data_IF_389824939551
#
_entry.id   IF_389824939551
#
_cell.length_a   1.000
_cell.length_b   1.000
_cell.length_c   1.000
_cell.angle_alpha   90.00
_cell.angle_beta   90.00
_cell.angle_gamma   90.00
#
_symmetry.space_group_name_H-M   'P 1'
#
loop_
_entity.id
_entity.type
_entity.pdbx_description
1 polymer ?
#
# COMPACT_ATOMS: atom_id res chain seq x y z
N UNK A 1 -33.53 38.69 6.66
CA UNK A 1 -33.92 37.42 7.24
C UNK A 1 -33.43 36.36 6.40
N UNK A 2 -34.33 36.25 5.58
CA UNK A 2 -34.24 35.71 4.21
C UNK A 2 -33.19 35.46 3.49
N UNK A 3 -32.19 36.48 3.09
CA UNK A 3 -31.12 36.42 2.55
C UNK A 3 -30.10 35.94 3.51
N UNK A 4 -30.06 36.16 4.56
CA UNK A 4 -29.18 35.32 5.51
C UNK A 4 -29.24 34.13 5.67
N UNK A 5 -30.27 33.40 5.45
CA UNK A 5 -30.71 31.91 5.93
C UNK A 5 -30.60 31.42 4.42
N UNK A 6 -30.67 31.67 3.14
CA UNK A 6 -29.89 31.66 1.98
C UNK A 6 -28.17 31.51 1.78
N UNK A 7 -27.92 32.17 2.72
CA UNK A 7 -26.93 32.65 2.26
C UNK A 7 -25.88 31.57 3.43
N UNK A 8 -26.29 31.32 4.14
CA UNK A 8 -26.12 30.05 5.24
C UNK A 8 -26.15 28.75 4.63
N UNK A 9 -27.06 28.32 3.86
CA UNK A 9 -27.71 27.26 3.09
C UNK A 9 -26.17 27.44 1.92
N UNK A 10 -26.43 28.40 1.31
CA UNK A 10 -25.00 28.04 0.03
C UNK A 10 -23.80 28.06 0.65
N UNK A 11 -23.66 28.43 2.25
CA UNK A 11 -22.22 28.30 2.82
C UNK A 11 -21.90 27.07 3.22
N UNK A 12 -23.30 26.16 4.22
CA UNK A 12 -23.28 25.17 4.18
C UNK A 12 -22.99 23.80 3.01
N UNK A 13 -23.55 23.87 2.09
CA UNK A 13 -23.73 23.29 0.85
C UNK A 13 -22.17 23.29 0.29
N UNK A 14 -21.27 24.38 -0.04
CA UNK A 14 -20.11 24.41 -0.33
C UNK A 14 -19.09 24.43 0.68
N UNK A 15 -19.41 24.19 2.03
CA UNK A 15 -18.61 23.85 3.37
C UNK A 15 -18.32 22.20 2.86
N UNK A 16 -19.67 21.31 2.85
CA UNK A 16 -20.00 20.50 3.22
C UNK A 16 -19.36 19.68 1.81
N UNK A 17 -19.42 20.17 0.68
CA UNK A 17 -18.41 19.59 -0.43
C UNK A 17 -17.10 19.88 -0.67
N UNK A 18 -16.67 21.02 -0.23
CA UNK A 18 -14.93 21.38 0.33
C UNK A 18 -14.65 19.74 1.31
N UNK A 19 -15.25 20.13 2.39
CA UNK A 19 -14.78 18.78 3.22
C UNK A 19 -14.34 17.65 3.01
N UNK A 20 -15.44 17.39 1.87
CA UNK A 20 -16.13 15.70 0.93
C UNK A 20 -14.94 15.65 0.11
N UNK A 21 -14.68 16.47 -1.00
CA UNK A 21 -13.26 16.84 -1.90
C UNK A 21 -12.25 16.45 -0.80
N UNK A 22 -12.10 17.33 0.24
CA UNK A 22 -10.40 17.13 0.62
C UNK A 22 -10.44 15.42 1.36
N UNK A 23 -11.37 14.82 1.72
CA UNK A 23 -11.21 13.95 2.44
C UNK A 23 -10.98 12.47 1.52
N UNK A 24 -11.92 12.55 0.27
CA UNK A 24 -11.64 12.12 -1.05
C UNK A 24 -10.16 12.06 -1.70
N UNK A 25 -9.61 13.07 -1.15
CA UNK A 25 -8.31 13.34 -1.96
C UNK A 25 -7.13 13.05 -1.26
N UNK A 26 -7.40 13.20 0.15
CA UNK A 26 -6.59 12.26 1.57
C UNK A 26 -6.79 10.84 1.17
N UNK A 27 -8.15 10.27 1.31
CA UNK A 27 -7.53 8.74 1.17
C UNK A 27 -7.26 8.34 -0.61
N UNK A 28 -7.14 9.11 -1.58
CA UNK A 28 -6.58 8.76 -2.42
C UNK A 28 -5.26 8.89 -2.58
N UNK A 29 -4.76 10.13 -2.02
CA UNK A 29 -3.31 10.10 -1.84
C UNK A 29 -2.72 9.25 -0.45
N UNK A 30 -3.26 8.28 0.46
CA UNK A 30 -3.11 7.22 1.18
C UNK A 30 -3.06 6.12 0.28
N UNK A 31 -3.76 5.76 -0.56
CA UNK A 31 -4.16 4.72 -1.30
C UNK A 31 -2.41 4.44 -2.54
N UNK A 32 -2.56 5.79 -2.75
CA UNK A 32 -1.30 5.83 -3.74
C UNK A 32 -0.05 5.92 -3.20
N UNK A 33 0.48 6.14 -1.88
CA UNK A 33 1.50 6.01 -1.41
C UNK A 33 1.67 4.29 -0.63
N UNK A 34 0.39 3.26 -0.51
CA UNK A 34 0.69 2.46 -0.14
C UNK A 34 0.49 1.27 -1.05
N UNK A 35 0.10 2.02 -2.58
CA UNK A 35 0.61 0.98 -3.93
C UNK A 35 2.30 1.22 -4.35
N UNK A 36 2.44 2.60 -4.17
CA UNK A 36 4.08 3.37 -4.50
C UNK A 36 4.54 2.48 -3.40
N UNK A 37 4.62 1.97 -2.20
CA UNK A 37 5.29 1.25 -0.99
C UNK A 37 5.01 -0.51 -1.23
N UNK A 38 4.54 -0.78 -1.97
CA UNK A 38 4.18 -1.86 -2.21
C UNK A 38 5.46 -2.07 -3.50
N UNK A 39 4.90 -1.53 -4.48
CA UNK A 39 6.11 -1.39 -5.76
C UNK A 39 7.34 -1.40 -5.47
N UNK A 40 7.66 -0.08 -4.41
CA UNK A 40 9.11 0.01 -4.45
C UNK A 40 9.81 -1.11 -3.32
N UNK A 41 9.26 -2.12 -2.82
CA UNK A 41 9.45 -3.25 -1.83
C UNK A 41 9.78 -4.19 -3.19
N UNK A 42 9.30 -4.59 -4.14
CA UNK A 42 8.82 -5.27 -5.54
C UNK A 42 10.49 -5.00 -6.14
N UNK A 43 10.67 -3.99 -6.52
CA UNK A 43 11.86 -3.10 -7.11
C UNK A 43 12.96 -3.27 -6.30
N UNK A 44 13.01 -3.34 -5.30
CA UNK A 44 14.19 -3.47 -4.43
C UNK A 44 14.95 -4.81 -4.32
N UNK A 45 13.41 -5.70 -4.32
CA UNK A 45 13.82 -7.21 -4.68
C UNK A 45 14.48 -7.05 -5.79
N UNK A 46 13.48 -7.30 -6.89
CA UNK A 46 14.19 -7.26 -7.85
C UNK A 46 15.73 -6.52 -8.52
N UNK A 47 15.92 -5.46 -7.98
CA UNK A 47 17.31 -4.95 -8.02
C UNK A 47 18.53 -5.77 -7.34
N UNK A 48 18.40 -6.47 -7.13
CA UNK A 48 19.50 -7.99 -6.70
C UNK A 48 19.19 -9.16 -7.18
N UNK A 49 20.05 -10.15 -7.36
CA UNK A 49 20.47 -11.23 -7.35
C UNK A 49 19.37 -12.21 -6.21
N UNK A 50 18.42 -13.08 -6.43
CA UNK A 50 17.81 -13.89 -5.52
C UNK A 50 18.39 -14.16 -4.08
N UNK A 51 19.89 -14.96 -4.81
CA UNK A 51 20.57 -15.19 -3.81
C UNK A 51 21.57 -14.40 -2.78
N UNK A 52 21.31 -13.14 -3.34
CA UNK A 52 21.64 -11.54 -2.27
C UNK A 52 20.60 -11.65 -1.65
N UNK A 53 19.29 -11.36 -2.05
CA UNK A 53 18.02 -11.15 -1.15
C UNK A 53 18.01 -12.64 -0.13
N UNK A 54 18.23 -13.56 -0.75
CA UNK A 54 18.04 -14.78 0.92
C UNK A 54 19.24 -14.07 1.95
N UNK A 55 20.31 -14.15 1.45
CA UNK A 55 21.53 -13.93 2.46
C UNK A 55 21.09 -12.79 2.84
N UNK A 56 20.58 -11.75 2.80
CA UNK A 56 20.21 -10.13 3.18
C UNK A 56 19.52 -10.63 3.99
N UNK A 57 18.90 -11.60 3.86
CA UNK A 57 16.98 -11.51 4.70
C UNK A 57 16.22 -10.72 4.64
N UNK A 58 16.76 -10.10 3.70
CA UNK A 58 14.94 -8.88 2.15
C UNK A 58 13.97 -9.74 1.90
N UNK A 59 14.34 -11.44 1.77
CA UNK A 59 12.96 -12.46 1.22
C UNK A 59 13.47 -13.55 1.49
N UNK A 60 12.34 -14.50 2.09
CA UNK A 60 13.05 -15.81 3.00
C UNK A 60 12.00 -16.74 2.30
N UNK A 61 12.25 -17.94 1.55
CA UNK A 61 11.65 -18.48 0.62
C UNK A 61 10.50 -19.66 2.18
N UNK A 62 9.35 -19.18 1.69
CA UNK A 62 8.78 -20.26 2.45
C UNK A 62 8.08 -19.36 3.91
N UNK A 63 8.96 -18.03 4.27
CA UNK A 63 8.87 -17.22 5.52
C UNK A 63 8.37 -15.61 4.64
N UNK A 64 7.95 -15.02 5.87
CA UNK A 64 7.74 -13.63 5.79
C UNK A 64 8.96 -12.54 6.36
N UNK A 65 8.81 -11.63 5.83
CA UNK A 65 9.85 -10.67 6.02
C UNK A 65 8.95 -9.11 6.32
N UNK A 66 8.99 -8.80 7.35
CA UNK A 66 8.19 -6.83 7.69
C UNK A 66 8.92 -6.14 7.82
N UNK A 67 7.88 -4.84 8.47
CA UNK A 67 8.77 -3.95 8.58
C UNK A 67 7.70 -2.71 8.50
N UNK A 68 7.85 -1.67 9.00
CA UNK A 68 7.09 -0.52 8.73
C UNK A 68 8.07 1.19 7.99
N UNK A 69 7.10 1.86 7.61
CA UNK A 69 6.99 2.94 6.78
C UNK A 69 6.35 4.00 7.00
N UNK A 70 6.52 5.15 7.98
CA UNK A 70 5.33 5.73 8.43
C UNK A 70 4.57 5.44 9.32
N UNK A 71 3.03 5.17 8.24
CA UNK A 71 2.12 4.78 8.95
C UNK A 71 1.49 3.34 8.29
N UNK A 72 2.37 2.97 7.23
CA UNK A 72 2.41 1.73 6.82
C UNK A 72 2.84 0.64 7.31
N UNK A 73 2.30 -0.46 7.59
CA UNK A 73 3.21 -1.66 7.91
C UNK A 73 3.47 -2.71 6.61
N UNK A 74 4.75 -2.91 6.22
CA UNK A 74 4.59 -3.98 5.05
C UNK A 74 4.83 -5.39 5.53
N UNK A 75 4.65 -6.03 4.39
CA UNK A 75 4.84 -7.58 4.82
C UNK A 75 5.34 -8.31 2.70
N UNK A 76 6.50 -9.08 3.48
CA UNK A 76 6.97 -9.80 2.06
C UNK A 76 6.87 -11.35 2.26
N UNK A 77 5.84 -11.90 1.47
CA UNK A 77 5.87 -13.21 2.00
C UNK A 77 6.63 -13.53 0.49
N UNK A 78 7.13 -15.21 0.81
CA UNK A 78 7.71 -15.76 -0.31
C UNK A 78 7.18 -17.30 -0.36
N UNK A 79 6.79 -17.68 -1.28
CA UNK A 79 6.72 -19.10 -1.27
C UNK A 79 7.14 -19.92 -2.76
N UNK A 80 7.64 -21.06 -2.67
CA UNK A 80 8.11 -21.69 -3.90
C UNK A 80 6.70 -22.47 -4.73
N UNK A 81 6.20 -21.79 -5.64
CA UNK A 81 5.47 -22.56 -7.15
C UNK A 81 5.69 -24.32 -7.15
N UNK A 82 4.68 -24.57 -7.68
CA UNK A 82 4.59 -26.12 -8.56
C UNK A 82 5.82 -25.99 -9.62
N UNK A 83 6.38 -25.24 -10.31
CA UNK A 83 6.88 -25.09 -10.98
C UNK A 83 8.58 -24.87 -10.21
N UNK A 84 9.54 -25.90 -10.50
CA UNK A 84 10.52 -25.83 -10.05
C UNK A 84 11.35 -24.39 -10.35
N UNK A 85 12.09 -23.29 -9.45
CA UNK A 85 12.59 -22.55 -9.90
C UNK A 85 11.78 -21.02 -9.81
N UNK A 86 10.14 -20.92 -10.12
CA UNK A 86 9.67 -19.92 -9.70
C UNK A 86 9.14 -19.80 -8.45
N UNK A 87 9.44 -18.89 -7.88
CA UNK A 87 9.31 -18.47 -6.70
C UNK A 87 8.42 -17.16 -7.10
N UNK A 88 7.40 -17.16 -6.20
CA UNK A 88 6.04 -16.45 -6.10
C UNK A 88 6.57 -15.50 -4.89
N UNK A 89 6.29 -14.38 -4.86
CA UNK A 89 6.47 -13.29 -4.17
C UNK A 89 5.44 -12.01 -3.77
N UNK A 90 4.70 -11.89 -2.84
CA UNK A 90 3.86 -11.26 -2.48
C UNK A 90 4.09 -10.03 -1.47
N UNK A 91 3.47 -9.15 -1.58
CA UNK A 91 3.97 -7.59 -0.65
C UNK A 91 2.49 -7.38 -0.33
N UNK A 92 2.60 -7.34 0.75
CA UNK A 92 1.02 -6.92 1.48
C UNK A 92 1.61 -5.38 1.92
N UNK A 93 0.50 -4.44 1.71
CA UNK A 93 1.00 -3.14 3.28
C UNK A 93 -0.48 -2.92 2.95
N UNK A 94 -0.31 -2.77 4.97
CA UNK A 94 -1.12 -1.99 5.41
C UNK A 94 -1.48 -1.16 6.32
N UNK A 95 -2.64 0.13 6.58
CA UNK A 95 -2.55 0.91 6.76
C UNK A 95 -3.56 1.33 7.68
N UNK A 96 -3.98 2.33 8.87
CA UNK A 96 -5.02 2.78 9.08
C UNK A 96 -5.49 3.93 9.04
N UNK A 97 -6.79 4.29 8.47
CA UNK A 97 -6.82 5.87 8.24
C UNK A 97 -8.57 5.86 8.62
N UNK A 98 -8.56 6.79 9.75
CA UNK A 98 -9.61 6.92 10.52
C UNK A 98 -9.93 6.07 11.33
N UNK A 99 -9.39 5.38 11.93
CA UNK A 99 -10.00 3.93 12.29
C UNK A 99 -10.43 2.70 11.55
N UNK A 100 -10.30 2.94 10.27
CA UNK A 100 -10.65 1.86 9.53
C UNK A 100 -9.22 1.30 8.43
N UNK A 101 -8.89 0.09 8.81
CA UNK A 101 -8.06 -0.94 8.11
C UNK A 101 -8.27 -1.07 6.95
N UNK A 102 -6.79 -0.90 6.33
CA UNK A 102 -6.81 -0.49 4.64
C UNK A 102 -5.45 -1.84 4.38
N UNK A 103 -5.66 -1.97 2.87
CA UNK A 103 -4.79 -3.18 3.12
C UNK A 103 -4.55 -3.18 1.23
N UNK A 104 -3.59 -3.07 1.21
CA UNK A 104 -2.69 -3.50 -0.91
C UNK A 104 -1.96 -4.60 -0.50
N UNK A 105 -2.59 -5.60 -1.69
CA UNK A 105 -1.83 -6.39 -2.21
C UNK A 105 -0.71 -6.52 -3.49
N UNK A 106 0.58 -6.49 -3.63
CA UNK A 106 1.33 -6.85 -4.59
C UNK A 106 1.86 -8.08 -5.25
N UNK A 107 1.44 -8.93 -5.97
CA UNK A 107 1.70 -10.69 -6.57
C UNK A 107 2.57 -10.63 -7.70
N UNK A 108 3.72 -11.19 -7.73
CA UNK A 108 4.64 -11.30 -8.87
C UNK A 108 5.44 -12.70 -8.70
N UNK A 109 5.80 -13.62 -9.97
CA UNK A 109 6.35 -14.45 -10.05
C UNK A 109 7.76 -14.29 -10.71
N UNK A 110 9.02 -14.82 -10.16
CA UNK A 110 10.19 -14.96 -10.31
C UNK A 110 10.72 -16.30 -10.83
N UNK A 111 11.60 -16.05 -11.95
CA UNK A 111 12.49 -17.23 -11.72
C UNK A 111 13.84 -17.01 -11.29
N UNK A 112 13.62 -18.14 -10.33
CA UNK A 112 15.19 -17.78 -9.42
C UNK A 112 16.45 -19.07 -10.19
N UNK A 113 16.96 -18.02 -10.64
CA UNK A 113 18.63 -19.31 -10.82
C UNK A 113 19.57 -20.00 -9.74
#
# INVERSE_FOLDING_TARGET
>A
MLAVFLLSLGFAVLFGLTEGAISEARQASYLMEGTNLAQKKMEQLAAHTWSRNFAQQACIPGGTVEGNEGEFHWLVHSEWGEIPQLLKVRVEVSWTQRGNPYQYILESLYAVE
#
